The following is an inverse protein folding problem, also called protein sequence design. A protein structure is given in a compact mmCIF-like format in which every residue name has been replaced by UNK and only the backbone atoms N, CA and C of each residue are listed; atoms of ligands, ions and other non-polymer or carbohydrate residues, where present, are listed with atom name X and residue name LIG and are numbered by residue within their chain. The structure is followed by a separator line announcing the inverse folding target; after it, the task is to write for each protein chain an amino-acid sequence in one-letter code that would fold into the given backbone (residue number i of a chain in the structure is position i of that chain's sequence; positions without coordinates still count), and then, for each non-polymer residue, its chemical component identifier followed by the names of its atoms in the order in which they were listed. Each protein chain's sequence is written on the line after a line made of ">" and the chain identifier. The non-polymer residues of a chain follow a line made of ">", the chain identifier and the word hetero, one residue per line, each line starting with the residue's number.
data_IF_986899013059
#
_entry.id   IF_986899013059
#
_cell.length_a   1.000
_cell.length_b   1.000
_cell.length_c   1.000
_cell.angle_alpha   90.00
_cell.angle_beta   90.00
_cell.angle_gamma   90.00
#
_symmetry.space_group_name_H-M   'P 1'
#
loop_
_entity.id
_entity.type
_entity.pdbx_description
1 polymer ?
#
# COMPACT_ATOMS: atom_id res chain seq x y z
N UNK A 1 19.11 -55.35 7.27
CA UNK A 1 19.06 -54.28 7.73
C UNK A 1 17.66 -53.28 6.71
N UNK A 2 16.51 -53.63 7.46
CA UNK A 2 15.46 -52.79 7.03
C UNK A 2 15.65 -51.53 6.73
N UNK A 3 15.73 -51.13 5.85
CA UNK A 3 15.16 -49.70 5.64
C UNK A 3 13.86 -48.88 6.46
N UNK A 4 14.37 -47.98 7.45
CA UNK A 4 12.99 -47.36 8.65
C UNK A 4 12.17 -46.69 7.90
N UNK A 5 12.01 -46.40 6.63
CA UNK A 5 11.27 -45.78 5.46
C UNK A 5 9.72 -46.62 5.51
N UNK A 6 9.84 -47.64 5.16
CA UNK A 6 8.65 -48.62 4.28
C UNK A 6 8.04 -48.69 5.63
N UNK A 7 8.73 -48.90 6.54
CA UNK A 7 8.17 -49.95 7.43
C UNK A 7 7.13 -48.82 8.83
N UNK A 8 7.80 -47.40 8.38
CA UNK A 8 6.96 -46.33 8.73
C UNK A 8 5.29 -45.98 7.77
N UNK A 9 5.44 -46.50 6.93
CA UNK A 9 4.21 -45.85 5.98
C UNK A 9 3.55 -47.52 6.02
N UNK A 10 4.37 -48.65 5.97
CA UNK A 10 3.02 -49.69 6.08
C UNK A 10 2.67 -49.14 7.66
N UNK A 11 2.90 -49.54 8.63
CA UNK A 11 2.70 -48.93 10.21
C UNK A 11 1.52 -47.77 10.07
N UNK A 12 1.47 -46.82 9.35
CA UNK A 12 0.71 -46.01 9.13
C UNK A 12 -0.59 -46.03 8.47
N UNK A 13 -0.40 -46.82 7.08
CA UNK A 13 -1.50 -47.78 6.56
C UNK A 13 -2.33 -48.48 6.97
N UNK A 14 -1.57 -49.54 8.35
CA UNK A 14 -2.14 -50.46 8.60
C UNK A 14 -2.68 -49.93 9.95
N UNK A 15 -1.88 -48.64 10.85
CA UNK A 15 -2.38 -48.57 12.13
C UNK A 15 -3.69 -47.47 12.10
N UNK A 16 -3.52 -46.36 11.13
CA UNK A 16 -3.90 -45.19 10.89
C UNK A 16 -5.45 -45.22 9.80
N UNK A 17 -4.89 -46.08 8.77
CA UNK A 17 -6.15 -45.96 7.40
C UNK A 17 -7.18 -47.42 7.54
N UNK A 18 -6.47 -48.82 7.98
CA UNK A 18 -6.90 -50.08 7.87
C UNK A 18 -8.19 -50.13 8.49
N UNK A 19 -9.36 -50.87 8.08
CA UNK A 19 -10.68 -50.97 8.75
C UNK A 19 -10.64 -51.82 9.96
N UNK A 20 -9.94 -52.75 10.28
CA UNK A 20 -9.40 -53.12 11.55
C UNK A 20 -8.15 -52.40 12.23
N UNK A 21 -8.61 -51.44 12.58
CA UNK A 21 -7.35 -50.34 13.57
C UNK A 21 -8.36 -49.89 14.97
N UNK A 22 -9.56 -50.23 14.39
CA UNK A 22 -10.67 -49.57 15.60
C UNK A 22 -11.50 -48.00 14.90
N UNK A 23 -12.40 -47.95 14.90
CA UNK A 23 -12.98 -46.76 14.34
C UNK A 23 -12.70 -45.13 15.19
N UNK A 24 -12.11 -45.47 16.72
CA UNK A 24 -11.67 -44.07 16.55
C UNK A 24 -10.77 -43.42 16.61
N UNK A 25 -9.39 -44.42 16.29
CA UNK A 25 -8.05 -44.12 15.93
C UNK A 25 -8.16 -43.44 14.23
N UNK A 26 -8.57 -43.85 13.97
CA UNK A 26 -8.90 -43.07 12.48
C UNK A 26 -9.93 -42.00 11.80
N UNK A 27 -10.85 -41.86 13.45
CA UNK A 27 -11.76 -40.55 12.92
C UNK A 27 -10.60 -39.56 14.17
N UNK A 28 -9.79 -39.43 15.11
CA UNK A 28 -9.11 -38.85 15.17
C UNK A 28 -7.68 -38.40 14.35
N UNK A 29 -7.52 -39.57 14.00
CA UNK A 29 -6.19 -39.27 12.52
C UNK A 29 -7.08 -38.31 11.49
N UNK A 30 -7.74 -38.39 11.27
CA UNK A 30 -8.47 -37.78 9.90
C UNK A 30 -9.27 -36.43 10.39
N UNK A 31 -9.57 -36.12 11.41
CA UNK A 31 -9.57 -34.78 12.46
C UNK A 31 -8.09 -34.07 12.45
N UNK A 32 -7.07 -34.80 12.85
CA UNK A 32 -5.88 -33.76 12.85
C UNK A 32 -5.26 -33.72 11.76
N UNK A 33 -5.60 -34.58 10.56
CA UNK A 33 -5.00 -33.94 8.95
C UNK A 33 -6.29 -33.03 8.49
N UNK A 34 -7.65 -32.60 8.75
CA UNK A 34 -8.46 -31.88 8.53
C UNK A 34 -7.83 -30.43 9.47
N UNK A 35 -7.38 -30.65 10.56
CA UNK A 35 -6.77 -29.54 11.80
C UNK A 35 -6.02 -28.83 10.67
N UNK A 36 -4.64 -29.31 10.48
CA UNK A 36 -3.77 -29.30 10.08
C UNK A 36 -3.47 -28.54 8.93
N UNK A 37 -4.48 -29.25 7.75
CA UNK A 37 -5.04 -28.57 6.63
C UNK A 37 -5.72 -27.74 6.14
N UNK A 38 -6.64 -27.33 7.34
CA UNK A 38 -7.55 -25.73 7.08
C UNK A 38 -6.58 -24.89 8.00
N UNK A 39 -5.42 -24.82 9.25
CA UNK A 39 -4.73 -24.49 9.53
C UNK A 39 -3.88 -23.88 8.59
N UNK A 40 -3.43 -24.91 7.70
CA UNK A 40 -2.31 -24.31 6.39
C UNK A 40 -3.16 -23.75 5.44
N UNK A 41 -4.22 -23.80 5.11
CA UNK A 41 -4.99 -23.24 3.99
C UNK A 41 -5.63 -21.82 4.55
N UNK A 42 -6.02 -21.86 5.67
CA UNK A 42 -6.34 -20.48 6.25
C UNK A 42 -4.76 -19.43 6.30
N UNK A 43 -3.90 -20.04 6.36
CA UNK A 43 -2.44 -19.38 6.77
C UNK A 43 -1.91 -19.14 4.75
N UNK A 44 -2.51 -19.90 4.17
CA UNK A 44 -2.20 -19.23 2.48
C UNK A 44 -3.12 -18.25 1.95
N UNK A 45 -4.41 -18.37 2.53
CA UNK A 45 -5.14 -17.36 1.61
C UNK A 45 -5.11 -16.24 3.06
N UNK A 46 -4.65 -16.22 4.22
CA UNK A 46 -4.68 -14.79 4.54
C UNK A 46 -3.24 -14.06 3.74
N UNK A 47 -2.23 -14.43 3.96
CA UNK A 47 -1.16 -14.33 3.46
C UNK A 47 -1.23 -13.59 2.12
N UNK A 48 -1.98 -14.37 1.09
CA UNK A 48 -2.57 -14.37 -0.18
C UNK A 48 -3.11 -12.99 -0.68
N UNK A 49 -4.26 -12.60 0.45
CA UNK A 49 -5.27 -12.11 0.46
C UNK A 49 -4.46 -10.34 0.95
N UNK A 50 -3.65 -10.36 1.68
CA UNK A 50 -3.25 -9.37 2.42
C UNK A 50 -1.70 -8.85 1.39
N UNK A 51 -0.98 -9.84 0.57
CA UNK A 51 -0.15 -9.53 -0.46
C UNK A 51 -0.81 -8.95 -1.38
N UNK A 52 -1.70 -9.73 -2.05
CA UNK A 52 -2.43 -8.96 -3.00
C UNK A 52 -3.36 -7.27 -2.77
N UNK A 53 -3.30 -7.16 -1.28
CA UNK A 53 -3.88 -5.59 -0.30
C UNK A 53 -2.93 -5.16 -0.54
N UNK A 54 -2.11 -5.16 -0.02
CA UNK A 54 -1.19 -4.23 0.20
C UNK A 54 -0.14 -3.74 -1.35
N UNK A 55 -0.33 -4.73 -2.54
CA UNK A 55 0.63 -4.35 -3.47
C UNK A 55 -0.92 -3.67 -4.32
N UNK A 56 -1.75 -3.66 -4.74
CA UNK A 56 -3.03 -3.10 -4.50
C UNK A 56 -3.00 -1.71 -3.95
N UNK A 57 -2.46 -1.12 -2.68
CA UNK A 57 -2.19 -0.31 -2.16
C UNK A 57 -1.21 0.59 -2.44
N UNK A 58 -0.49 -0.16 -2.58
CA UNK A 58 1.15 0.27 -3.28
C UNK A 58 1.19 0.98 -5.26
N UNK A 59 0.35 0.06 -6.00
CA UNK A 59 0.16 0.00 -7.71
C UNK A 59 -0.87 2.06 -7.32
N UNK A 60 -1.60 2.25 -6.46
CA UNK A 60 -2.66 3.04 -6.51
C UNK A 60 -2.08 4.74 -6.15
N UNK A 61 -0.98 4.26 -4.80
CA UNK A 61 0.00 5.16 -4.54
C UNK A 61 0.96 5.68 -5.46
N UNK A 62 1.96 4.78 -6.30
CA UNK A 62 2.67 5.06 -7.22
C UNK A 62 1.91 5.66 -8.36
N UNK A 63 0.85 5.36 -9.11
CA UNK A 63 0.23 6.06 -10.51
C UNK A 63 -0.32 7.20 -9.90
N UNK A 64 -0.38 8.07 -8.67
CA UNK A 64 -0.54 9.15 -8.41
C UNK A 64 0.54 9.82 -7.93
N UNK A 65 1.63 9.59 -7.01
CA UNK A 65 2.07 10.11 -6.56
C UNK A 65 3.50 10.43 -7.18
N UNK A 66 4.42 11.76 -7.16
CA UNK A 66 5.72 11.07 -7.48
C UNK A 66 6.55 10.22 -6.89
N UNK A 67 7.57 9.96 -7.64
CA UNK A 67 8.37 8.75 -6.75
C UNK A 67 9.08 9.49 -6.39
N UNK A 68 10.14 10.53 -6.27
CA UNK A 68 10.69 11.34 -5.55
C UNK A 68 10.30 12.92 -5.64
N UNK A 69 11.10 13.74 -4.79
CA UNK A 69 10.47 15.02 -4.33
C UNK A 69 11.83 15.68 -4.06
N UNK A 70 11.92 16.40 -4.66
CA UNK A 70 13.99 17.26 -4.27
C UNK A 70 12.96 18.44 -4.48
N UNK A 71 13.53 19.23 -3.72
CA UNK A 71 13.29 20.09 -2.62
C UNK A 71 14.42 21.25 -2.26
N UNK A 72 14.78 22.14 -1.98
CA UNK A 72 16.10 22.75 -1.41
C UNK A 72 15.71 22.92 -0.04
N UNK A 73 17.07 22.90 0.58
CA UNK A 73 16.91 23.15 2.15
C UNK A 73 16.67 24.52 2.44
N UNK A 74 17.20 25.36 1.97
CA UNK A 74 17.13 27.17 1.35
C UNK A 74 15.29 27.71 1.07
N UNK A 75 14.33 28.53 1.06
CA UNK A 75 13.07 28.45 0.63
C UNK A 75 13.47 29.64 -0.79
N UNK A 76 14.00 28.70 -1.91
CA UNK A 76 14.14 29.36 -3.36
C UNK A 76 12.94 29.22 -4.26
N UNK A 77 13.18 30.16 -4.89
CA UNK A 77 11.67 30.29 -6.51
C UNK A 77 11.86 29.26 -6.65
N UNK A 78 10.90 28.84 -7.64
CA UNK A 78 10.96 27.84 -8.57
C UNK A 78 11.63 28.31 -9.96
N UNK A 79 12.02 28.89 -10.52
CA UNK A 79 13.03 29.56 -11.26
C UNK A 79 14.22 29.37 -11.30
N UNK A 80 14.82 29.38 -9.68
CA UNK A 80 16.00 29.03 -9.15
C UNK A 80 16.38 27.72 -9.08
N UNK A 81 15.08 26.83 -8.89
CA UNK A 81 15.34 25.73 -9.47
C UNK A 81 15.12 24.99 -10.72
N UNK A 82 14.71 25.97 -11.64
CA UNK A 82 14.49 25.44 -12.74
C UNK A 82 16.46 25.54 -14.08
N UNK A 83 16.89 26.75 -12.99
CA UNK A 83 18.24 26.97 -13.58
C UNK A 83 19.18 25.88 -12.54
N UNK A 84 18.83 25.08 -11.99
CA UNK A 84 19.59 24.35 -11.18
C UNK A 84 20.08 23.10 -12.39
N UNK A 85 21.49 23.00 -12.18
CA UNK A 85 22.41 21.76 -12.92
C UNK A 85 21.68 20.24 -12.87
N UNK A 86 20.91 20.12 -11.83
CA UNK A 86 20.15 19.05 -11.44
C UNK A 86 19.07 18.69 -11.80
N UNK A 87 18.11 19.67 -12.09
CA UNK A 87 17.06 19.79 -12.98
C UNK A 87 17.37 19.75 -14.43
N UNK A 88 18.19 20.52 -14.89
CA UNK A 88 18.75 20.09 -16.36
C UNK A 88 19.06 18.70 -16.96
N UNK A 89 20.11 17.96 -15.73
CA UNK A 89 20.45 16.67 -15.98
C UNK A 89 19.26 16.00 -16.24
N UNK A 90 18.96 15.98 -14.75
CA UNK A 90 17.34 15.25 -14.44
C UNK A 90 16.26 15.00 -15.69
N UNK A 91 15.90 16.24 -16.85
CA UNK A 91 15.07 16.44 -17.33
C UNK A 91 15.96 15.91 -19.25
N UNK A 92 16.81 15.39 -19.14
CA UNK A 92 17.95 15.13 -20.02
C UNK A 92 17.58 13.46 -19.70
N UNK A 93 17.69 13.14 -19.11
CA UNK A 93 17.85 11.14 -18.66
C UNK A 93 16.72 10.65 -19.41
N UNK A 94 16.56 10.19 -19.87
CA UNK A 94 16.07 8.85 -20.66
C UNK A 94 14.87 8.06 -20.25
N UNK A 95 13.48 8.07 -20.17
CA UNK A 95 12.85 7.23 -19.15
C UNK A 95 12.31 8.11 -17.96
N UNK A 96 12.66 9.90 -17.53
CA UNK A 96 12.54 10.08 -16.08
C UNK A 96 11.99 11.17 -16.30
N UNK A 97 10.91 11.16 -15.92
CA UNK A 97 9.36 12.60 -16.18
C UNK A 97 10.18 13.43 -15.04
N UNK A 98 10.40 14.98 -15.11
CA UNK A 98 11.05 15.68 -13.75
C UNK A 98 9.76 17.08 -14.11
N UNK A 99 8.57 17.20 -13.52
CA UNK A 99 7.93 18.49 -13.21
C UNK A 99 8.32 19.36 -12.34
N UNK A 100 8.40 20.22 -12.47
CA UNK A 100 8.24 21.98 -11.45
C UNK A 100 6.76 22.00 -10.90
N UNK A 101 7.15 21.99 -9.30
CA UNK A 101 5.63 22.25 -8.97
C UNK A 101 6.06 23.65 -8.04
N UNK A 102 5.17 24.55 -7.39
CA UNK A 102 4.83 25.58 -6.26
C UNK A 102 3.82 25.18 -5.60
N UNK A 103 3.98 24.91 -4.13
CA UNK A 103 2.97 24.65 -3.23
C UNK A 103 2.95 25.91 -2.38
N UNK A 104 1.67 26.41 -2.24
CA UNK A 104 1.13 27.30 -1.04
C UNK A 104 -0.06 27.33 -0.39
N UNK A 105 0.45 27.30 0.75
CA UNK A 105 -1.20 27.15 1.82
C UNK A 105 -1.87 28.33 1.47
N UNK A 106 -3.11 28.06 1.42
CA UNK A 106 -3.98 29.25 0.91
C UNK A 106 -5.34 29.21 2.12
N UNK A 107 -5.91 30.44 2.64
CA UNK A 107 -7.59 29.73 3.31
C UNK A 107 -8.31 30.58 1.90
N UNK A 108 -9.25 29.88 1.20
CA UNK A 108 -10.14 30.40 0.10
C UNK A 108 -11.41 31.09 1.37
N UNK A 109 -11.60 32.69 0.40
CA UNK A 109 -13.21 33.21 0.98
C UNK A 109 -13.62 33.19 0.06
N UNK A 110 -14.95 32.22 -0.11
CA UNK A 110 -16.14 32.61 -0.74
C UNK A 110 -17.02 34.41 -0.95
N UNK A 111 -17.89 34.25 -1.97
CA UNK A 111 -18.52 35.61 -1.56
C UNK A 111 -19.79 35.87 -0.55
N UNK A 112 -20.20 34.17 -0.19
CA UNK A 112 -20.91 33.62 0.81
C UNK A 112 -20.38 33.78 2.19
N UNK A 113 -19.55 34.25 2.06
CA UNK A 113 -18.22 34.63 3.33
C UNK A 113 -17.98 33.21 4.13
N UNK A 114 -18.07 32.14 3.08
CA UNK A 114 -17.38 30.56 3.74
C UNK A 114 -16.05 30.74 3.59
N UNK A 115 -15.02 29.87 4.84
CA UNK A 115 -13.88 30.12 4.80
C UNK A 115 -13.24 28.38 4.58
N UNK A 116 -12.32 28.22 3.70
CA UNK A 116 -11.49 26.68 3.89
C UNK A 116 -10.32 26.83 3.90
N UNK A 117 -9.48 26.02 4.03
CA UNK A 117 -8.03 26.08 4.26
C UNK A 117 -7.81 24.93 3.14
N UNK A 118 -6.73 25.63 2.17
CA UNK A 118 -6.49 24.02 0.87
C UNK A 118 -4.93 24.40 0.60
N UNK A 119 -4.62 23.83 -0.49
CA UNK A 119 -2.84 24.09 -0.79
C UNK A 119 -3.43 23.91 -2.45
N UNK A 120 -2.61 25.57 -2.73
CA UNK A 120 -2.67 25.77 -3.85
C UNK A 120 -1.20 25.11 -4.42
N UNK A 121 -1.12 24.68 -6.00
CA UNK A 121 -0.57 23.63 -6.35
C UNK A 121 0.20 24.47 -7.92
N UNK A 122 0.93 25.09 -8.05
CA UNK A 122 1.23 25.66 -9.15
C UNK A 122 1.84 24.19 -9.90
N UNK A 123 1.26 24.32 -11.02
CA UNK A 123 1.81 23.33 -12.55
C UNK A 123 1.51 24.31 -13.73
N UNK A 124 2.99 23.68 -14.47
CA UNK A 124 2.80 23.03 -16.05
C UNK A 124 1.55 23.03 -16.26
N UNK A 125 0.90 23.44 -17.83
CA UNK A 125 -0.45 22.80 -18.60
C UNK A 125 0.18 21.52 -19.01
N UNK A 126 0.64 21.05 -19.01
CA UNK A 126 1.86 19.56 -19.69
C UNK A 126 1.56 18.68 -18.57
N UNK A 127 1.82 19.21 -17.36
CA UNK A 127 2.08 18.35 -15.87
C UNK A 127 0.66 18.46 -15.57
N UNK A 128 -0.23 19.67 -15.37
CA UNK A 128 -1.40 19.10 -15.28
C UNK A 128 -2.12 18.02 -16.25
N UNK A 129 -2.54 18.13 -17.51
CA UNK A 129 -2.92 17.19 -18.38
C UNK A 129 -2.32 16.24 -18.20
N UNK A 130 -0.91 15.54 -18.01
CA UNK A 130 -0.45 14.66 -17.61
C UNK A 130 -1.29 13.55 -15.97
N UNK A 131 -1.02 14.71 -15.37
CA UNK A 131 -1.87 14.13 -13.61
C UNK A 131 -3.30 13.84 -14.03
N UNK A 132 -3.97 14.81 -14.50
CA UNK A 132 -5.63 14.38 -15.06
C UNK A 132 -5.96 13.31 -16.32
N UNK A 133 -5.11 13.18 -16.89
CA UNK A 133 -4.86 11.86 -17.67
C UNK A 133 -4.46 10.74 -16.79
N UNK A 134 -3.85 10.67 -16.39
CA UNK A 134 -3.23 9.31 -15.33
C UNK A 134 -4.50 9.14 -14.57
N UNK A 135 -4.99 9.93 -13.63
CA UNK A 135 -5.81 9.93 -12.85
C UNK A 135 -6.81 9.32 -12.90
N UNK A 136 -7.84 9.38 -14.35
CA UNK A 136 -9.00 9.45 -15.19
C UNK A 136 -8.07 7.61 -15.42
N UNK A 137 -7.05 7.44 -16.26
CA UNK A 137 -6.80 5.83 -16.42
C UNK A 137 -6.51 4.62 -15.14
N UNK A 138 -6.34 5.48 -14.02
CA UNK A 138 -6.36 4.53 -13.03
C UNK A 138 -7.56 4.25 -12.27
N UNK A 139 -8.51 5.55 -12.36
CA UNK A 139 -10.04 5.01 -11.66
C UNK A 139 -10.87 4.36 -12.86
N UNK A 140 -10.70 3.74 -13.97
CA UNK A 140 -11.12 3.16 -14.76
C UNK A 140 -10.99 1.57 -14.84
N UNK A 141 -9.73 1.49 -14.10
CA UNK A 141 -9.36 0.29 -14.38
C UNK A 141 -10.34 -0.50 -13.11
N UNK A 142 -11.22 0.14 -12.21
CA UNK A 142 -11.77 0.07 -10.91
C UNK A 142 -13.05 0.10 -10.62
N UNK A 143 -13.61 0.57 -11.60
CA UNK A 143 -15.18 1.18 -10.81
C UNK A 143 -15.79 0.64 -12.31
N UNK A 144 -16.96 0.24 -12.37
CA UNK A 144 -18.29 0.69 -13.00
C UNK A 144 -18.54 2.31 -13.77
N UNK A 145 -18.70 2.70 -14.90
CA UNK A 145 -18.35 3.94 -14.83
C UNK A 145 -19.71 4.86 -14.99
N UNK A 146 -20.37 4.86 -13.76
CA UNK A 146 -21.38 5.02 -13.48
C UNK A 146 -21.74 6.13 -12.75
N UNK A 147 -20.59 6.70 -12.03
CA UNK A 147 -19.85 8.59 -11.52
C UNK A 147 -19.63 8.89 -12.63
N UNK A 148 -19.84 9.47 -13.68
CA UNK A 148 -19.21 10.75 -14.33
C UNK A 148 -19.68 11.86 -14.19
N UNK A 149 -19.10 13.02 -12.98
CA UNK A 149 -19.84 13.82 -12.68
C UNK A 149 -18.43 14.84 -13.12
N UNK A 150 -17.80 14.62 -13.88
CA UNK A 150 -17.21 15.38 -14.90
C UNK A 150 -16.30 15.13 -16.31
N UNK A 151 -16.82 15.76 -16.51
CA UNK A 151 -16.53 15.53 -18.32
C UNK A 151 -15.31 15.33 -18.11
N UNK A 152 -14.64 14.44 -19.12
CA UNK A 152 -12.91 14.48 -19.45
C UNK A 152 -12.15 15.99 -19.95
N UNK A 153 -11.79 16.19 -18.65
CA UNK A 153 -11.09 17.60 -18.67
C UNK A 153 -10.20 17.26 -20.53
N UNK A 154 -10.58 18.74 -21.33
CA UNK A 154 -9.88 18.49 -22.39
C UNK A 154 -8.59 19.59 -21.89
N UNK A 155 -7.10 19.24 -22.57
CA UNK A 155 -6.07 20.17 -22.93
C UNK A 155 -6.25 21.61 -22.33
N UNK A 156 -7.63 21.90 -23.03
CA UNK A 156 -7.59 23.38 -22.94
C UNK A 156 -7.93 23.46 -22.02
N UNK A 157 -8.26 22.92 -20.78
CA UNK A 157 -9.06 23.05 -19.17
C UNK A 157 -7.59 23.09 -18.72
N UNK A 158 -6.86 22.24 -18.78
CA UNK A 158 -5.89 22.25 -18.11
C UNK A 158 -4.45 23.56 -18.34
N UNK A 159 -4.97 24.13 -19.56
CA UNK A 159 -4.26 25.56 -19.60
C UNK A 159 -4.77 26.81 -18.57
N UNK A 160 -4.14 27.03 -17.30
CA UNK A 160 -5.27 28.12 -16.75
C UNK A 160 -3.96 29.64 -17.12
N UNK A 161 -5.32 30.66 -17.29
CA UNK A 161 -5.04 31.80 -17.45
C UNK A 161 -4.37 32.21 -16.05
N UNK A 162 -3.74 33.86 -16.33
CA UNK A 162 -3.63 34.67 -14.72
C UNK A 162 -5.39 34.49 -14.03
N UNK A 163 -5.37 34.39 -12.69
CA UNK A 163 -5.97 34.20 -11.97
C UNK A 163 -7.22 33.02 -12.26
N UNK A 164 -6.96 31.88 -13.20
CA UNK A 164 -7.62 31.16 -12.92
C UNK A 164 -7.32 30.08 -12.30
N UNK A 165 -8.15 29.21 -11.37
CA UNK A 165 -7.83 27.57 -10.52
C UNK A 165 -8.70 26.87 -11.05
N UNK A 166 -8.06 25.50 -10.74
CA UNK A 166 -9.17 24.42 -11.25
C UNK A 166 -9.12 23.63 -9.53
N UNK A 167 -10.26 23.43 -8.54
CA UNK A 167 -10.78 23.08 -7.67
C UNK A 167 -11.21 21.52 -7.56
N UNK A 168 -10.29 20.77 -6.14
CA UNK A 168 -11.11 19.76 -6.23
C UNK A 168 -12.73 19.64 -5.74
N UNK A 169 -13.54 18.53 -6.49
CA UNK A 169 -14.97 18.80 -6.43
C UNK A 169 -15.35 18.29 -4.74
N UNK A 170 -14.71 17.94 -4.29
CA UNK A 170 -15.03 17.60 -2.70
C UNK A 170 -14.76 19.00 -1.67
N UNK A 171 -13.57 19.74 -2.32
CA UNK A 171 -13.33 20.97 -1.42
C UNK A 171 -14.46 22.11 -1.69
N UNK A 172 -14.87 22.08 -3.76
CA UNK A 172 -15.68 23.00 -3.98
C UNK A 172 -17.07 22.82 -3.34
N UNK A 173 -17.86 21.41 -3.16
CA UNK A 173 -18.52 21.11 -2.47
C UNK A 173 -19.00 21.91 -0.61
N UNK A 174 -18.07 21.36 -0.07
CA UNK A 174 -17.85 21.82 1.02
C UNK A 174 -17.63 23.50 1.79
N UNK A 175 -17.29 24.32 0.46
CA UNK A 175 -17.35 25.34 0.63
C UNK A 175 -18.62 25.92 -0.55
N UNK A 176 -19.35 25.04 -1.32
CA UNK A 176 -20.38 25.85 -1.74
C UNK A 176 -19.90 26.52 -3.38
N UNK A 177 -18.83 26.21 -3.57
CA UNK A 177 -18.49 26.76 -4.90
C UNK A 177 -18.75 26.14 -6.04
N UNK A 178 -19.28 26.69 -7.04
CA UNK A 178 -19.21 26.25 -9.04
C UNK A 178 -18.43 26.98 -10.09
N UNK A 179 -18.38 26.09 -10.92
CA UNK A 179 -17.29 26.86 -11.52
C UNK A 179 -17.91 28.08 -12.43
N UNK A 180 -17.13 28.72 -12.57
CA UNK A 180 -17.36 30.25 -13.04
C UNK A 180 -17.21 31.27 -11.46
N UNK A 181 -17.37 30.70 -10.50
CA UNK A 181 -17.11 31.66 -9.68
C UNK A 181 -15.87 32.29 -9.49
N UNK A 182 -16.15 33.71 -8.28
CA UNK A 182 -14.59 34.16 -8.07
C UNK A 182 -14.47 33.92 -6.61
N UNK A 183 -13.21 33.27 -6.46
CA UNK A 183 -12.88 33.01 -4.73
C UNK A 183 -11.82 33.87 -4.37
N UNK A 184 -11.71 34.07 -3.44
CA UNK A 184 -10.97 34.93 -2.45
C UNK A 184 -9.55 34.01 -1.90
N UNK A 185 -8.08 34.10 -2.45
CA UNK A 185 -7.18 33.43 -1.80
C UNK A 185 -6.16 34.36 -0.78
N UNK A 186 -6.08 33.69 0.10
CA UNK A 186 -5.31 34.47 1.48
C UNK A 186 -4.64 33.43 1.94
N UNK A 187 -2.60 33.92 1.99
CA UNK A 187 -1.57 33.57 2.57
C UNK A 187 -2.22 33.60 4.25
N UNK A 188 -2.37 32.41 4.81
CA UNK A 188 -2.57 31.85 6.57
C UNK A 188 -1.66 32.59 7.32
N UNK A 189 -0.94 33.14 6.83
CA UNK A 189 0.19 34.26 7.41
C UNK A 189 -0.01 35.69 7.42
N UNK A 190 -1.73 36.00 6.91
CA UNK A 190 -1.95 37.05 7.20
C UNK A 190 -3.13 36.91 8.54
N UNK A 191 -2.95 36.08 8.95
CA UNK A 191 -3.61 36.00 10.33
C UNK A 191 -2.19 36.66 11.54
N UNK A 192 -1.33 36.51 11.15
CA UNK A 192 -0.14 37.41 11.80
C UNK A 192 0.17 38.29 11.90
N UNK A 193 -0.42 39.24 10.77
CA UNK A 193 0.08 40.50 10.50
C UNK A 193 -0.80 41.50 12.09
N UNK A 194 0.08 42.46 12.27
CA UNK A 194 -0.44 43.65 13.32
C UNK A 194 -1.45 44.18 12.45
N UNK A 195 -2.67 44.38 14.01
CA UNK A 195 -3.85 45.24 13.60
C UNK A 195 -3.93 46.42 12.88
N UNK A 196 -4.42 46.42 11.66
CA UNK A 196 -4.74 47.65 10.43
C UNK A 196 -3.74 47.07 9.18
N UNK A 197 -3.08 46.14 9.49
CA UNK A 197 -2.37 46.01 8.43
C UNK A 197 -3.06 44.82 7.14
N UNK A 198 -3.38 45.07 5.96
CA UNK A 198 -4.36 44.59 5.11
C UNK A 198 -3.95 43.40 4.58
N UNK A 199 -4.10 42.14 4.48
CA UNK A 199 -3.92 40.81 3.96
C UNK A 199 -3.06 40.83 2.55
N UNK A 200 -1.71 40.10 2.09
CA UNK A 200 -2.15 39.83 0.53
C UNK A 200 -3.02 39.29 0.41
N UNK A 201 -3.76 39.37 -0.46
CA UNK A 201 -5.03 38.14 -0.82
C UNK A 201 -4.61 38.22 -2.58
N UNK A 202 -5.23 36.99 -3.39
CA UNK A 202 -5.75 37.49 -4.56
C UNK A 202 -7.11 36.53 -5.13
N UNK A 203 -8.01 37.19 -6.48
CA UNK A 203 -8.98 36.78 -6.72
C UNK A 203 -8.62 36.05 -7.35
N UNK A 204 -9.29 34.83 -7.43
CA UNK A 204 -9.53 33.52 -8.51
C UNK A 204 -10.95 33.56 -9.06
N UNK A 205 -10.86 32.96 -10.46
CA UNK A 205 -12.10 32.61 -11.04
C UNK A 205 -11.84 31.17 -11.00
N UNK A 206 -12.72 30.44 -10.59
CA UNK A 206 -12.86 28.70 -10.37
C UNK A 206 -13.39 28.46 -12.48
N UNK A 207 -12.02 27.96 -13.02
CA UNK A 207 -12.08 27.67 -14.59
C UNK A 207 -13.23 26.60 -14.62
N UNK A 208 -12.89 25.51 -13.69
CA UNK A 208 -13.34 24.29 -13.76
C UNK A 208 -13.35 22.97 -12.39
N UNK A 209 -14.39 22.17 -11.94
CA UNK A 209 -14.23 21.21 -10.78
C UNK A 209 -13.92 19.94 -11.34
N UNK A 210 -12.67 19.74 -10.65
CA UNK A 210 -11.56 18.68 -10.53
C UNK A 210 -12.32 17.19 -9.51
N UNK A 211 -12.34 15.75 -10.67
CA UNK A 211 -12.23 14.81 -9.59
C UNK A 211 -11.02 13.82 -10.05
N UNK A 212 -10.29 13.47 -9.11
CA UNK A 212 -9.51 12.05 -9.49
C UNK A 212 -9.67 11.14 -8.37
N UNK A 213 -10.50 11.19 -7.79
CA UNK A 213 -11.13 10.45 -6.89
C UNK A 213 -9.78 9.60 -6.03
N UNK A 214 -9.28 10.89 -5.50
CA UNK A 214 -8.28 10.44 -4.31
C UNK A 214 -8.29 11.84 -3.52
N UNK A 215 -8.48 11.88 -1.88
CA UNK A 215 -9.37 12.48 -1.04
C UNK A 215 -7.92 13.46 -0.80
N UNK A 216 -6.72 13.36 -0.92
CA UNK A 216 -5.91 14.11 -0.32
C UNK A 216 -5.61 15.42 -1.54
N UNK A 217 -6.13 15.03 -2.71
CA UNK A 217 -6.50 16.11 -4.30
C UNK A 217 -7.78 16.53 -4.06
N UNK A 218 -8.90 15.67 -4.33
CA UNK A 218 -10.26 16.09 -4.32
C UNK A 218 -10.46 17.25 -3.06
N UNK A 219 -10.33 16.88 -1.58
CA UNK A 219 -10.72 17.70 -0.21
C UNK A 219 -9.40 18.72 -0.24
N UNK A 220 -8.63 19.00 -0.72
CA UNK A 220 -7.95 19.69 -0.46
C UNK A 220 -6.54 20.58 -1.49
N UNK A 221 -6.79 20.23 -2.21
CA UNK A 221 -5.78 21.38 -3.53
C UNK A 221 -6.58 22.30 -4.71
N UNK A 222 -6.03 23.13 -4.80
CA UNK A 222 -6.50 23.84 -5.72
C UNK A 222 -5.48 23.80 -6.47
N UNK A 223 -5.55 23.81 -8.27
CA UNK A 223 -4.54 23.83 -9.04
C UNK A 223 -4.47 25.62 -9.58
N UNK A 224 -3.26 25.99 -10.09
CA UNK A 224 -3.27 27.37 -10.61
C UNK A 224 -1.81 27.03 -11.64
N UNK A 225 -1.93 27.78 -12.97
CA UNK A 225 -0.87 28.27 -13.83
C UNK A 225 0.51 28.37 -13.23
N UNK A 226 1.39 27.92 -12.93
CA UNK A 226 2.53 28.17 -12.40
C UNK A 226 3.35 29.65 -12.82
N UNK A 227 3.55 30.36 -12.53
CA UNK A 227 4.31 31.50 -12.59
C UNK A 227 3.12 32.35 -13.31
N UNK A 228 1.97 32.40 -13.56
CA UNK A 228 0.86 33.12 -13.91
C UNK A 228 0.11 33.65 -12.98
N UNK A 229 -0.33 32.44 -11.82
CA UNK A 229 -0.95 33.11 -10.63
C UNK A 229 -0.80 32.97 -9.28
N UNK A 230 -0.54 33.72 -8.11
CA UNK A 230 -0.03 33.94 -6.88
C UNK A 230 0.83 34.53 -6.77
N UNK A 231 1.14 35.28 -7.81
CA UNK A 231 2.45 36.23 -7.87
C UNK A 231 2.26 37.09 -6.63
N UNK A 232 1.38 37.37 -5.53
CA UNK A 232 0.88 38.18 -4.87
C UNK A 232 1.71 37.39 -3.46
N UNK A 233 1.88 36.03 -3.48
CA UNK A 233 2.34 35.23 -2.58
C UNK A 233 3.97 34.50 -2.69
N UNK A 234 4.63 35.35 -3.71
CA UNK A 234 6.17 35.26 -4.24
C UNK A 234 6.90 34.73 -2.83
N UNK A 235 7.26 35.44 -1.71
CA UNK A 235 7.81 35.97 -0.78
C UNK A 235 7.23 35.30 0.74
N UNK A 236 5.58 34.38 0.23
CA UNK A 236 5.11 33.79 1.96
C UNK A 236 6.17 32.54 2.47
N UNK A 237 5.90 32.31 3.58
CA UNK A 237 6.95 31.55 4.53
C UNK A 237 6.35 30.10 4.18
N UNK A 238 5.03 29.37 3.80
CA UNK A 238 4.55 28.73 3.26
C UNK A 238 4.48 28.34 1.57
N UNK A 239 5.32 29.15 1.21
CA UNK A 239 5.76 28.79 -0.50
C UNK A 239 6.50 28.22 -0.15
N UNK A 240 6.53 26.35 -0.64
CA UNK A 240 7.74 26.12 -1.17
C UNK A 240 7.43 25.65 -2.61
N UNK A 241 8.93 25.44 -3.24
CA UNK A 241 8.88 24.85 -4.83
C UNK A 241 10.11 23.65 -4.97
N UNK A 242 9.82 23.00 -5.99
CA UNK A 242 10.99 21.87 -6.01
C UNK A 242 10.28 21.22 -7.65
N UNK A 243 10.77 20.03 -7.75
CA UNK A 243 10.34 19.70 -8.61
C UNK A 243 10.43 17.72 -8.44
N UNK A 244 9.10 17.72 -8.88
CA UNK A 244 8.52 15.81 -8.76
C UNK A 244 9.82 14.73 -9.94
N UNK A 245 9.80 13.92 -9.65
CA UNK A 245 10.61 12.88 -10.21
C UNK A 245 9.58 11.91 -10.32
N UNK A 246 9.37 10.94 -11.86
CA UNK A 246 8.56 9.88 -11.80
C UNK A 246 9.54 9.11 -12.73
N UNK A 247 9.79 7.82 -12.23
CA UNK A 247 10.72 6.89 -12.83
C UNK A 247 9.65 5.84 -13.80
N UNK A 248 11.36 4.86 -14.38
CA UNK A 248 10.28 3.41 -15.08
C UNK A 248 9.97 2.85 -14.14
N UNK A 249 11.18 2.49 -13.43
CA UNK A 249 10.85 1.60 -12.25
C UNK A 249 10.41 2.49 -10.99
N UNK A 250 9.04 2.61 -10.39
CA UNK A 250 9.39 3.45 -8.95
C UNK A 250 9.87 2.72 -7.77
N UNK A 251 10.66 1.36 -7.50
CA UNK A 251 10.36 0.45 -6.64
C UNK A 251 12.57 0.88 -6.51
N UNK A 252 12.70 1.16 -7.69
CA UNK A 252 14.70 1.48 -7.70
C UNK A 252 14.75 3.62 -7.56
N UNK A 253 13.85 3.63 -6.67
CA UNK A 253 14.27 5.08 -6.41
C UNK A 253 15.14 5.36 -5.33
N UNK A 254 15.92 4.34 -4.58
CA UNK A 254 17.02 4.77 -3.51
C UNK A 254 18.43 5.18 -4.07
N UNK A 255 18.64 4.60 -5.07
CA UNK A 255 20.23 5.08 -5.76
C UNK A 255 19.73 6.23 -6.41
N UNK A 256 18.96 6.52 -7.09
CA UNK A 256 18.77 8.89 -7.58
C UNK A 256 18.68 9.21 -6.21
N UNK A 257 17.99 8.94 -5.53
CA UNK A 257 17.78 9.45 -4.04
C UNK A 257 18.83 10.19 -2.87
N UNK A 258 19.78 8.82 -3.44
CA UNK A 258 21.58 9.20 -2.66
C UNK A 258 22.14 10.18 -3.64
N UNK A 259 22.04 9.56 -4.36
CA UNK A 259 22.67 10.84 -5.89
C UNK A 259 22.37 12.27 -5.55
N UNK A 260 20.77 12.44 -5.28
CA UNK A 260 20.79 13.70 -5.28
C UNK A 260 20.66 14.53 -4.12
N UNK A 261 20.53 13.15 -2.93
CA UNK A 261 20.93 14.12 -1.28
C UNK A 261 22.22 14.17 -1.06
N UNK A 262 23.33 13.71 -1.92
CA UNK A 262 24.55 13.52 -2.17
C UNK A 262 25.02 15.36 -3.05
N UNK A 263 23.87 15.58 -3.69
CA UNK A 263 24.59 17.18 -4.31
C UNK A 263 23.62 18.50 -3.45
N UNK A 264 23.18 17.80 -1.80
CA UNK A 264 22.81 18.82 -0.97
C UNK A 264 21.28 19.42 -0.97
N UNK A 265 20.53 18.51 -2.05
CA UNK A 265 19.06 18.45 -1.75
C UNK A 265 18.29 17.75 -1.02
N UNK A 266 16.92 18.41 -0.53
CA UNK A 266 16.07 17.31 0.24
C UNK A 266 14.95 16.70 -0.76
N UNK A 267 15.60 15.37 0.09
CA UNK A 267 14.64 14.31 -1.32
C UNK A 267 13.73 13.53 -0.25
N UNK A 268 12.36 13.14 -0.53
CA UNK A 268 11.33 12.33 -0.40
C UNK A 268 11.36 11.48 -0.90
N UNK A 269 11.18 10.40 -0.79
CA UNK A 269 10.30 9.44 -1.59
C UNK A 269 9.39 9.04 -1.39
N UNK A 270 7.97 8.38 -1.89
CA UNK A 270 6.77 8.31 -1.81
C UNK A 270 6.43 7.65 -0.56
N UNK A 271 7.76 6.62 -0.06
CA UNK A 271 8.07 5.83 0.86
C UNK A 271 7.62 6.36 1.88
N UNK A 272 9.11 7.79 1.90
CA UNK A 272 9.03 8.46 3.21
C UNK A 272 7.87 9.42 3.88
N UNK A 273 7.28 9.86 2.71
CA UNK A 273 5.83 10.45 3.03
C UNK A 273 4.57 9.96 3.49
N UNK A 274 4.49 8.68 3.09
CA UNK A 274 3.92 7.77 3.50
C UNK A 274 3.99 7.20 4.79
N UNK A 275 5.25 7.38 5.42
CA UNK A 275 5.57 6.46 5.98
C UNK A 275 4.53 6.07 7.58
N UNK A 276 3.85 6.11 7.78
CA UNK A 276 2.99 6.03 8.74
C UNK A 276 2.24 5.25 8.03
N UNK A 277 1.78 5.54 7.12
CA UNK A 277 1.35 4.16 5.99
C UNK A 277 1.67 2.16 5.79
N UNK A 278 2.99 3.17 5.45
CA UNK A 278 3.88 1.92 5.99
C UNK A 278 4.49 0.99 6.67
N UNK A 279 4.21 1.63 7.69
CA UNK A 279 4.73 1.55 8.82
C UNK A 279 3.12 0.90 9.79
N UNK A 280 2.22 1.16 9.29
CA UNK A 280 0.95 0.87 9.92
C UNK A 280 0.89 -0.85 9.06
N UNK A 281 0.98 -0.79 7.14
CA UNK A 281 1.06 -2.01 7.18
C UNK A 281 2.06 -3.33 7.08
N UNK A 282 3.43 -2.62 7.86
CA UNK A 282 4.45 -3.69 8.33
C UNK A 282 3.70 -4.15 9.85
N UNK A 283 3.11 -3.60 10.31
CA UNK A 283 2.77 -3.90 11.78
C UNK A 283 1.64 -4.97 11.89
N UNK A 284 0.55 -4.52 10.82
CA UNK A 284 -0.37 -5.48 10.21
C UNK A 284 0.19 -6.73 9.67
N UNK A 285 1.15 -6.88 9.22
CA UNK A 285 1.94 -8.04 8.67
C UNK A 285 2.40 -9.09 10.44
N UNK A 286 3.24 -8.19 10.62
CA UNK A 286 3.75 -8.73 12.24
C UNK A 286 2.98 -9.28 12.86
N UNK A 287 1.74 -8.71 13.39
CA UNK A 287 0.51 -8.92 14.01
C UNK A 287 0.16 -10.35 12.86
N UNK A 288 -0.72 -10.11 12.29
CA UNK A 288 -1.27 -11.58 11.49
C UNK A 288 -0.42 -12.57 11.21
N UNK A 289 1.59 -12.79 11.32
CA UNK A 289 2.50 -13.14 11.58
C UNK A 289 2.21 -14.15 12.94
N UNK A 290 1.93 -13.18 14.00
CA UNK A 290 1.67 -13.79 15.00
C UNK A 290 0.49 -14.88 15.40
N UNK A 291 -0.64 -13.73 14.91
CA UNK A 291 -1.90 -14.95 14.73
C UNK A 291 -1.70 -16.13 14.55
N UNK A 292 -0.84 -16.39 13.20
CA UNK A 292 -0.57 -17.43 12.41
C UNK A 292 0.30 -18.19 12.91
N UNK A 293 1.34 -17.70 13.88
CA UNK A 293 2.15 -18.65 14.33
C UNK A 293 1.75 -19.39 15.75
N UNK A 294 0.84 -18.71 16.44
CA UNK A 294 0.06 -19.01 17.40
C UNK A 294 -0.93 -20.20 16.95
N UNK A 295 -1.51 -20.30 16.22
CA UNK A 295 -2.85 -21.25 15.47
C UNK A 295 -1.96 -22.42 14.98
N UNK A 296 -0.45 -22.31 14.34
CA UNK A 296 0.44 -23.43 13.89
C UNK A 296 0.97 -23.94 15.20
N UNK A 297 0.86 -23.16 16.10
CA UNK A 297 1.64 -23.99 17.73
C UNK A 297 0.17 -24.82 17.96
N UNK A 298 -1.20 -24.39 17.93
CA UNK A 298 -2.26 -25.27 18.68
C UNK A 298 -2.59 -26.47 17.45
N UNK A 299 -2.01 -26.13 15.90
CA UNK A 299 -2.02 -27.30 15.49
C UNK A 299 -0.99 -28.52 15.59
N UNK A 300 0.28 -27.80 16.31
CA UNK A 300 1.28 -29.03 16.47
C UNK A 300 1.15 -29.05 17.93
N UNK A 301 0.51 -28.73 18.91
CA UNK A 301 -0.15 -29.79 20.00
C UNK A 301 -1.62 -30.49 20.18
N UNK A 302 -2.20 -30.16 18.96
CA UNK A 302 -3.10 -31.62 18.46
C UNK A 302 -2.33 -32.11 17.67
N UNK A 303 -1.45 -32.76 17.19
CA UNK A 303 -0.96 -33.94 16.22
C UNK A 303 -0.08 -34.50 17.40
N UNK A 304 0.29 -33.78 18.81
CA UNK A 304 1.17 -34.61 20.07
C UNK A 304 0.10 -35.18 20.59
N UNK A 305 -0.93 -34.61 20.79
CA UNK A 305 -2.19 -35.33 21.76
C UNK A 305 -2.66 -36.63 20.88
N UNK A 306 -2.71 -36.66 19.42
CA UNK A 306 -3.19 -38.03 18.48
C UNK A 306 -2.03 -38.78 18.59
N UNK A 307 -0.59 -38.51 18.57
CA UNK A 307 0.44 -39.19 18.73
C UNK A 307 0.63 -40.01 20.20
N UNK A 308 0.14 -39.39 21.23
CA UNK A 308 0.03 -40.49 22.50
C UNK A 308 -0.89 -41.20 22.74
N UNK A 309 -2.15 -40.79 22.32
CA UNK A 309 -3.57 -41.30 22.42
C UNK A 309 -3.38 -42.81 21.40
N UNK A 310 -2.56 -42.62 20.07
CA UNK A 310 -2.09 -44.28 19.32
C UNK A 310 -1.29 -44.58 20.22
N UNK A 311 0.00 -44.16 20.82
CA UNK A 311 0.88 -44.78 21.46
C UNK A 311 -0.03 -45.31 23.08
N UNK A 312 -0.71 -44.72 22.93
CA UNK A 312 -1.57 -45.43 24.50
C UNK A 312 -2.63 -46.20 23.84
N UNK A 313 -3.31 -46.33 23.46
CA UNK A 313 -4.10 -47.14 22.58
C UNK A 313 -3.64 -48.72 22.27
N UNK A 314 -2.27 -48.32 21.28
CA UNK A 314 -1.59 -49.70 21.13
C UNK A 314 -0.43 -49.82 21.71
N UNK A 315 -0.36 -49.87 23.18
CA UNK A 315 0.71 -50.12 24.07
C UNK A 315 1.48 -51.94 24.35
N UNK A 316 0.10 -52.65 23.82
CA UNK A 316 0.13 -53.88 23.71
C UNK A 316 1.33 -54.22 22.42
N UNK A 317 0.71 -53.92 21.21
CA UNK A 317 1.40 -54.50 20.07
C UNK A 317 2.62 -53.45 19.98
N UNK A 318 2.99 -52.62 20.35
CA UNK A 318 4.43 -51.62 20.85
C UNK A 318 5.01 -52.40 21.81
N UNK A 319 4.73 -53.23 22.76
CA UNK A 319 5.39 -54.27 23.74
C UNK A 319 5.74 -54.78 22.78
N UNK A 320 4.64 -56.16 21.81
CA UNK A 320 5.62 -56.95 21.14
C UNK A 320 6.41 -56.95 20.12
N UNK A 321 6.62 -55.70 19.49
CA UNK A 321 7.55 -55.15 18.80
C UNK A 321 8.63 -55.22 19.48
N UNK A 322 8.56 -54.44 20.52
CA UNK A 322 9.94 -54.40 21.79
C UNK A 322 10.59 -55.43 21.93
N UNK A 323 9.84 -56.81 22.29
CA UNK A 323 9.79 -57.97 22.41
C UNK A 323 10.75 -58.83 21.46
N UNK A 324 10.66 -58.32 19.81
CA UNK A 324 11.11 -58.55 18.78
C UNK A 324 12.51 -58.25 18.72
N UNK A 325 12.90 -57.18 20.05
CA UNK A 325 14.09 -56.77 19.27
C UNK A 325 14.36 -54.89 19.16
N UNK A 326 13.01 -54.64 18.86
CA UNK A 326 13.18 -53.19 18.74
C UNK A 326 13.64 -52.35 19.84
N UNK A 327 14.51 -51.42 19.64
CA UNK A 327 14.74 -50.71 21.18
C UNK A 327 14.03 -49.55 21.82
N UNK A 328 13.62 -48.93 22.43
CA UNK A 328 12.83 -47.86 22.81
C UNK A 328 13.24 -46.66 22.03
N UNK A 329 14.13 -46.37 21.67
CA UNK A 329 14.81 -45.07 20.86
C UNK A 329 14.37 -45.31 19.33
N UNK A 330 14.50 -46.50 18.76
CA UNK A 330 13.69 -47.00 17.61
C UNK A 330 12.33 -46.63 17.29
N UNK A 331 11.39 -47.17 18.37
CA UNK A 331 10.39 -47.38 18.60
C UNK A 331 9.39 -45.44 18.47
N UNK A 332 10.43 -44.61 19.69
CA UNK A 332 9.86 -43.40 19.28
C UNK A 332 10.05 -42.92 17.77
N UNK A 333 11.37 -43.07 17.19
CA UNK A 333 11.53 -42.48 16.39
C UNK A 333 10.69 -43.03 14.81
N UNK A 334 10.30 -43.84 15.48
CA UNK A 334 9.06 -44.66 14.12
C UNK A 334 7.77 -43.57 14.51
N UNK A 335 7.46 -43.55 15.86
CA UNK A 335 5.95 -42.79 16.02
C UNK A 335 5.97 -41.38 15.82
N UNK A 336 7.32 -40.71 15.68
CA UNK A 336 7.57 -38.92 14.94
C UNK A 336 7.71 -39.13 13.33
N UNK A 337 7.80 -40.34 12.84
CA UNK A 337 8.18 -40.26 11.43
C UNK A 337 6.48 -40.57 10.96
N UNK A 338 5.52 -41.24 11.58
CA UNK A 338 4.15 -41.37 11.62
C UNK A 338 3.35 -39.47 12.08
N UNK A 339 3.38 -39.44 12.64
CA UNK A 339 3.45 -38.01 12.62
C UNK A 339 3.84 -36.99 11.69
N UNK A 340 4.73 -37.28 11.22
CA UNK A 340 5.81 -36.34 10.10
C UNK A 340 4.56 -36.62 9.10
N UNK A 341 4.98 -37.79 8.74
CA UNK A 341 3.34 -38.16 7.69
C UNK A 341 2.21 -37.72 7.34
N UNK A 342 1.33 -37.90 8.68
CA UNK A 342 0.64 -37.09 9.02
C UNK A 342 0.17 -35.75 8.98
N UNK A 343 1.34 -34.89 9.05
CA UNK A 343 1.72 -33.31 9.07
C UNK A 343 1.87 -33.21 7.65
N UNK A 344 2.65 -34.30 6.87
CA UNK A 344 2.97 -33.97 5.83
C UNK A 344 1.40 -33.67 5.05
N UNK A 345 0.73 -35.17 4.86
CA UNK A 345 -0.84 -35.06 4.53
C UNK A 345 -1.48 -33.71 4.24
N UNK A 346 -1.44 -33.60 5.78
CA UNK A 346 -2.24 -32.45 6.19
C UNK A 346 -1.92 -30.92 5.35
N UNK A 347 -0.78 -30.67 5.43
CA UNK A 347 0.10 -29.87 5.03
C UNK A 347 -0.05 -29.42 3.27
N UNK A 348 0.23 -30.43 2.59
CA UNK A 348 0.10 -30.93 1.49
C UNK A 348 -1.18 -30.57 1.29
N UNK A 349 -2.36 -31.12 1.60
CA UNK A 349 -3.94 -30.66 1.22
C UNK A 349 -4.26 -29.53 0.76
N UNK A 350 -3.59 -28.73 2.61
CA UNK A 350 -3.96 -27.53 2.98
C UNK A 350 -3.26 -26.78 1.69
N UNK A 351 -1.91 -26.49 1.56
CA UNK A 351 -1.20 -26.35 0.42
C UNK A 351 -2.65 -26.04 -0.73
N UNK A 352 -2.49 -27.12 -1.27
CA UNK A 352 -3.45 -27.05 -2.18
C UNK A 352 -4.35 -26.57 -2.64
N UNK A 353 -5.68 -26.95 -1.11
CA UNK A 353 -6.88 -26.20 -1.16
C UNK A 353 -7.05 -24.55 -0.93
N UNK A 354 -5.68 -23.95 -0.41
CA UNK A 354 -5.45 -23.08 -0.14
C UNK A 354 -4.97 -21.97 -1.74
N UNK A 355 -4.22 -22.81 -1.85
CA UNK A 355 -3.47 -21.59 -3.76
C UNK A 355 -4.62 -22.35 -4.28
N UNK A 356 -5.55 -23.00 -4.74
CA UNK A 356 -6.93 -23.31 -5.54
C UNK A 356 -7.62 -21.59 -5.23
N UNK A 357 -8.10 -22.08 -3.78
CA UNK A 357 -8.68 -20.72 -3.26
C UNK A 357 -8.40 -19.48 -3.59
N UNK A 358 -6.87 -19.10 -3.49
CA UNK A 358 -6.62 -18.37 -3.29
C UNK A 358 -6.35 -17.52 -5.07
N UNK A 359 -6.80 -18.28 -6.53
CA UNK A 359 -6.38 -18.04 -7.42
C UNK A 359 -7.96 -18.14 -7.94
N UNK A 360 -9.21 -18.58 -7.75
CA UNK A 360 -10.31 -17.84 -7.44
C UNK A 360 -10.40 -16.73 -6.84
#
# INVERSE_FOLDING_TARGET
>A
MLSPMPLAWDLFKHYLLSRRAGSLIRTVAWLCMAGVAIGVMSLVIVISVMNGFNDQIRKRLLAVEPHLVASFPSRQSADEVKGSKLYQDLKSRPGVQTDLFENQDVIIRTVDGNFGGAIARGVEAETLAYILRETHSVVSAGRPQTSIDTPPISEETADLDQGQVLIGIDLARALGIFEGDTITLIAPEALLLPPGEAPPFERATVKSLLTTNLADIDEKVIFYGRGKSLVAFRNSPSRSSGFEIRLPQPENFQPLKNEIQAKGWNVESWVDRNSSLFFALKMEKFAMGGFLALAGLIASFSIVTVLVLLMTQKRKDIGLLMGLGLSPAKTQALFIRVGLILSAIGIGTGLVLGVVISLV
#
